data_IF_666609399372
#
_entry.id   IF_666609399372
#
_cell.length_a   1.000
_cell.length_b   1.000
_cell.length_c   1.000
_cell.angle_alpha   90.00
_cell.angle_beta   90.00
_cell.angle_gamma   90.00
#
_symmetry.space_group_name_H-M   'P 1'
#
loop_
_entity.id
_entity.type
_entity.pdbx_description
1 polymer ?
#
# COMPACT_ATOMS: atom_id res chain seq x y z
N UNK A 1 1.85 -3.91 21.49
CA UNK A 1 1.72 -4.80 20.34
C UNK A 1 -0.30 -4.84 20.31
N UNK A 2 -0.60 -4.27 19.79
CA UNK A 2 -2.24 -4.08 19.65
C UNK A 2 -2.37 -5.62 19.04
N UNK A 3 -3.02 -6.32 20.38
CA UNK A 3 -3.38 -7.99 20.23
C UNK A 3 -4.79 -7.89 19.81
N UNK A 4 -5.53 -7.90 18.24
CA UNK A 4 -7.20 -7.76 18.13
C UNK A 4 -7.85 -9.44 18.15
N UNK A 5 -8.88 -9.15 18.46
CA UNK A 5 -9.16 -10.65 19.17
C UNK A 5 -9.42 -11.42 18.03
N UNK A 6 -8.75 -11.50 16.89
CA UNK A 6 -8.12 -11.91 15.84
C UNK A 6 -7.13 -12.90 15.46
N UNK A 7 -6.66 -12.01 16.47
CA UNK A 7 -4.56 -12.89 16.56
C UNK A 7 -4.64 -14.28 16.87
N UNK A 8 -5.53 -14.86 17.83
CA UNK A 8 -5.04 -16.44 17.68
C UNK A 8 -5.28 -17.29 16.08
N UNK A 9 -6.30 -16.55 15.42
CA UNK A 9 -6.96 -17.28 14.16
C UNK A 9 -5.85 -16.81 13.18
N UNK A 10 -5.51 -15.20 13.25
CA UNK A 10 -4.53 -14.52 11.68
C UNK A 10 -3.37 -14.10 12.62
N UNK A 11 -2.08 -14.91 13.25
CA UNK A 11 -1.19 -14.29 14.02
C UNK A 11 -0.40 -13.53 12.84
N UNK A 12 -0.14 -12.18 13.13
CA UNK A 12 0.54 -11.22 12.18
C UNK A 12 2.34 -12.04 11.81
N UNK A 13 2.12 -12.99 12.52
CA UNK A 13 3.17 -14.10 12.61
C UNK A 13 3.36 -15.43 12.13
N UNK A 14 3.93 -16.52 11.83
CA UNK A 14 3.47 -17.28 11.21
C UNK A 14 4.40 -18.38 12.23
N UNK A 15 3.31 -19.55 12.81
CA UNK A 15 3.00 -19.94 14.15
C UNK A 15 3.94 -21.70 13.42
N UNK A 16 4.59 -22.55 14.63
CA UNK A 16 5.70 -22.03 14.43
C UNK A 16 6.69 -23.03 14.14
N UNK A 17 7.76 -22.32 13.32
CA UNK A 17 8.69 -22.74 12.04
C UNK A 17 9.85 -23.22 13.08
N UNK A 18 10.15 -24.51 12.91
CA UNK A 18 11.43 -25.40 13.73
C UNK A 18 12.89 -24.86 12.91
N UNK A 19 13.55 -23.91 13.80
CA UNK A 19 14.86 -23.41 13.08
C UNK A 19 16.00 -23.51 14.03
N UNK A 20 17.18 -24.07 12.51
CA UNK A 20 18.36 -24.59 13.42
C UNK A 20 19.21 -23.36 13.08
N UNK A 21 20.67 -23.14 13.54
CA UNK A 21 21.47 -22.15 13.56
C UNK A 21 21.88 -22.85 12.12
N UNK A 22 22.16 -22.10 11.21
CA UNK A 22 22.78 -21.85 9.51
C UNK A 22 23.64 -21.29 9.08
N UNK A 23 24.76 -21.35 8.59
CA UNK A 23 25.69 -19.93 8.24
C UNK A 23 25.03 -19.77 7.24
N UNK A 24 24.22 -19.49 6.74
CA UNK A 24 23.49 -18.53 5.35
C UNK A 24 21.71 -18.46 5.57
N UNK A 25 21.96 -17.28 5.81
CA UNK A 25 20.53 -16.61 5.20
C UNK A 25 19.55 -17.29 4.54
N UNK A 26 17.91 -17.54 5.03
CA UNK A 26 17.66 -17.92 3.90
C UNK A 26 16.66 -16.99 3.15
N UNK A 27 16.22 -17.63 2.18
CA UNK A 27 16.12 -16.58 0.69
C UNK A 27 14.64 -15.73 1.23
N UNK A 28 13.81 -16.17 2.14
CA UNK A 28 12.55 -15.52 2.85
C UNK A 28 12.93 -14.99 3.98
N UNK A 29 14.01 -14.89 4.66
CA UNK A 29 14.28 -14.26 6.03
C UNK A 29 13.86 -14.95 7.28
N UNK A 30 13.58 -16.46 6.63
CA UNK A 30 12.79 -16.85 8.14
C UNK A 30 14.05 -17.75 8.96
N UNK A 31 14.06 -17.95 10.32
CA UNK A 31 14.75 -18.10 11.31
C UNK A 31 16.00 -17.16 11.11
N UNK A 32 15.76 -15.83 11.05
CA UNK A 32 17.11 -15.29 11.32
C UNK A 32 17.03 -14.94 12.49
N UNK A 33 16.05 -14.66 13.30
CA UNK A 33 16.02 -14.54 15.10
C UNK A 33 15.22 -16.16 15.49
N UNK A 34 15.86 -17.07 16.32
CA UNK A 34 15.43 -18.03 16.72
C UNK A 34 14.66 -18.36 17.78
N UNK A 35 14.58 -17.10 18.56
CA UNK A 35 13.08 -17.05 19.47
C UNK A 35 11.94 -16.63 18.36
N UNK A 36 11.83 -15.71 17.67
CA UNK A 36 10.61 -15.33 16.74
C UNK A 36 11.15 -15.50 15.33
N UNK A 37 11.13 -16.54 15.04
CA UNK A 37 11.49 -17.45 13.65
C UNK A 37 10.77 -16.66 12.68
N UNK A 38 9.79 -16.18 12.40
CA UNK A 38 9.00 -15.22 11.44
C UNK A 38 9.33 -13.67 11.79
N UNK A 39 10.18 -13.14 12.65
CA UNK A 39 10.57 -11.61 12.40
C UNK A 39 11.51 -11.43 11.17
N UNK A 40 10.84 -10.41 10.33
CA UNK A 40 11.58 -9.55 9.23
C UNK A 40 11.75 -10.70 8.08
N UNK A 41 10.83 -11.96 8.16
CA UNK A 41 10.63 -12.54 7.09
C UNK A 41 9.82 -11.95 5.99
N UNK A 42 9.64 -12.46 4.88
CA UNK A 42 9.28 -11.70 3.72
C UNK A 42 7.75 -12.38 3.44
N UNK A 43 6.78 -11.51 2.77
CA UNK A 43 5.44 -12.59 2.66
C UNK A 43 4.73 -12.48 4.31
N UNK A 44 5.00 -11.70 5.24
CA UNK A 44 4.30 -11.33 6.63
C UNK A 44 3.84 -9.79 6.58
N UNK A 45 2.55 -9.50 7.49
CA UNK A 45 2.54 -8.01 7.83
C UNK A 45 3.42 -7.43 8.18
N UNK A 46 2.84 -6.26 7.63
CA UNK A 46 3.57 -4.82 8.45
C UNK A 46 4.00 -4.69 9.99
N UNK A 47 5.01 -4.28 10.70
CA UNK A 47 4.64 -4.06 12.31
C UNK A 47 4.10 -2.87 12.15
N UNK A 48 3.13 -2.84 13.12
CA UNK A 48 2.48 -1.98 13.71
C UNK A 48 3.01 -1.08 14.52
N UNK A 49 3.49 -0.11 14.83
CA UNK A 49 4.32 0.79 16.15
C UNK A 49 2.78 1.65 16.44
N UNK A 50 1.73 2.14 15.72
CA UNK A 50 1.21 2.55 16.28
C UNK A 50 -0.60 2.17 15.78
N UNK A 51 -1.73 1.83 16.20
CA UNK A 51 -2.65 1.85 16.35
C UNK A 51 -3.11 1.93 15.30
N UNK A 52 -4.08 1.42 14.05
CA UNK A 52 -4.60 1.75 12.99
C UNK A 52 -5.50 2.97 13.44
N UNK A 53 -6.05 3.80 12.01
CA UNK A 53 -6.81 4.73 11.86
C UNK A 53 -7.75 4.01 10.95
N UNK A 54 -9.06 3.58 10.75
CA UNK A 54 -10.03 3.17 9.56
C UNK A 54 -11.01 4.12 10.37
N UNK A 55 -12.14 4.23 9.47
CA UNK A 55 -13.23 5.40 10.20
C UNK A 55 -14.57 4.07 10.55
N UNK A 56 -14.33 2.76 10.60
CA UNK A 56 -15.08 1.67 10.99
C UNK A 56 -14.07 1.27 11.90
N UNK A 57 -12.74 0.94 12.31
CA UNK A 57 -12.09 0.26 13.18
C UNK A 57 -11.41 -0.64 12.53
N UNK A 58 -12.00 -1.10 11.24
CA UNK A 58 -11.36 -2.43 10.51
C UNK A 58 -10.29 -1.54 9.12
N UNK A 59 -11.38 -1.36 8.26
CA UNK A 59 -10.62 -1.23 7.20
C UNK A 59 -11.16 -0.05 6.28
N UNK A 60 -11.97 0.95 6.61
CA UNK A 60 -12.76 2.25 6.07
C UNK A 60 -11.85 2.99 5.91
N UNK A 61 -12.26 3.53 4.62
CA UNK A 61 -10.84 5.20 4.68
C UNK A 61 -11.15 6.33 6.07
N UNK A 62 -10.37 6.82 6.08
CA UNK A 62 -9.94 7.79 6.99
C UNK A 62 -10.79 9.01 7.43
N UNK A 63 -11.53 8.96 8.16
CA UNK A 63 -11.98 10.45 8.06
C UNK A 63 -11.57 11.34 8.85
N UNK A 64 -12.18 13.05 8.66
CA UNK A 64 -11.68 13.88 9.36
C UNK A 64 -11.86 12.98 10.89
N UNK A 65 -10.82 13.73 11.81
CA UNK A 65 -11.37 13.44 13.33
C UNK A 65 -12.15 14.86 13.73
N UNK A 66 -12.18 15.81 13.28
CA UNK A 66 -13.32 17.20 13.32
C UNK A 66 -14.72 16.70 12.68
N UNK A 67 -15.86 16.27 13.17
CA UNK A 67 -16.69 16.17 12.58
C UNK A 67 -17.11 14.88 11.39
N UNK A 68 -16.02 13.94 11.95
CA UNK A 68 -16.03 13.10 10.82
C UNK A 68 -16.46 12.62 9.83
N UNK A 69 -16.04 14.17 9.00
CA UNK A 69 -16.02 14.23 7.78
C UNK A 69 -14.95 13.71 6.57
N UNK A 70 -16.09 13.31 5.51
CA UNK A 70 -14.09 12.79 4.20
C UNK A 70 -13.34 14.03 4.08
N UNK A 71 -11.92 12.89 3.96
CA UNK A 71 -10.60 14.19 3.95
C UNK A 71 -10.98 14.62 2.51
N UNK A 72 -10.11 15.76 2.23
CA UNK A 72 -9.61 16.38 0.55
C UNK A 72 -9.31 15.11 -0.24
N UNK A 73 -9.78 15.68 -1.25
CA UNK A 73 -9.61 14.43 -2.25
C UNK A 73 -7.90 14.43 -2.81
N UNK A 74 -7.29 13.26 -3.29
CA UNK A 74 -5.70 13.62 -3.22
C UNK A 74 -5.64 13.82 -3.96
N UNK A 75 -6.29 14.21 -5.22
CA UNK A 75 -5.71 15.21 -6.58
C UNK A 75 -5.79 16.66 -6.18
N UNK A 76 -6.80 16.61 -5.20
CA UNK A 76 -6.90 18.43 -4.63
C UNK A 76 -5.76 18.57 -4.26
N UNK A 77 -5.39 17.89 -2.83
CA UNK A 77 -4.17 17.77 -2.14
C UNK A 77 -2.66 17.81 -2.94
N UNK A 78 -2.67 17.16 -3.95
CA UNK A 78 -1.54 17.33 -5.01
C UNK A 78 -1.54 18.96 -5.83
N UNK A 79 -2.62 18.96 -5.97
CA UNK A 79 -2.73 20.39 -6.84
C UNK A 79 -2.37 22.05 -5.93
N UNK A 80 -2.72 21.61 -4.41
CA UNK A 80 -2.52 22.47 -3.89
C UNK A 80 -1.25 22.69 -2.96
N UNK A 81 -1.14 21.68 -2.82
CA UNK A 81 0.30 21.17 -1.99
C UNK A 81 1.55 20.88 -2.46
N UNK A 82 1.56 20.50 -3.96
CA UNK A 82 2.57 20.01 -4.93
C UNK A 82 2.79 20.29 -5.54
N UNK A 83 3.56 21.92 -5.85
CA UNK A 83 3.96 22.83 -6.67
C UNK A 83 5.08 22.13 -7.58
N UNK A 84 5.13 21.73 -8.76
CA UNK A 84 6.26 21.58 -9.61
C UNK A 84 7.02 22.83 -9.80
N UNK A 85 8.57 22.31 -9.26
CA UNK A 85 9.30 23.58 -9.69
C UNK A 85 10.61 23.12 -10.37
N UNK A 86 11.04 23.45 -11.41
CA UNK A 86 12.56 22.84 -11.64
C UNK A 86 13.52 23.79 -11.11
N UNK A 87 14.11 23.03 -9.79
CA UNK A 87 15.04 23.29 -9.33
C UNK A 87 16.10 21.98 -8.87
N UNK A 88 17.13 21.57 -9.43
CA UNK A 88 18.05 21.14 -9.49
C UNK A 88 18.72 20.71 -8.37
N UNK A 89 19.33 19.73 -7.78
CA UNK A 89 20.55 19.65 -6.59
C UNK A 89 21.29 19.94 -6.85
N UNK A 90 22.37 20.97 -6.57
CA UNK A 90 23.88 21.04 -6.77
C UNK A 90 24.71 20.81 -5.86
N UNK A 91 23.99 19.90 -5.19
CA UNK A 91 25.35 18.91 -3.95
C UNK A 91 24.92 17.46 -3.99
N UNK A 92 23.57 16.58 -4.70
CA UNK A 92 23.42 15.82 -4.47
C UNK A 92 23.29 15.21 -6.36
N UNK A 93 24.23 14.06 -6.76
CA UNK A 93 23.75 13.14 -7.63
C UNK A 93 22.86 12.72 -8.11
N UNK A 94 22.46 12.35 -9.25
CA UNK A 94 20.45 11.36 -9.33
C UNK A 94 20.98 10.03 -8.41
N UNK A 95 22.52 9.56 -8.23
CA UNK A 95 22.85 8.44 -7.23
C UNK A 95 22.16 8.38 -6.12
N UNK A 96 21.83 9.76 -5.51
CA UNK A 96 21.20 9.83 -4.43
C UNK A 96 19.52 9.03 -4.09
N UNK A 97 18.84 9.35 -4.94
CA UNK A 97 17.47 9.67 -5.51
C UNK A 97 17.10 7.62 -5.55
N UNK A 98 18.28 7.18 -6.82
CA UNK A 98 18.22 5.76 -7.31
C UNK A 98 18.62 5.11 -6.19
N UNK A 99 19.59 5.10 -5.67
CA UNK A 99 19.99 4.20 -4.17
C UNK A 99 18.97 4.21 -3.01
N UNK A 100 18.00 5.29 -3.21
CA UNK A 100 16.98 5.50 -2.38
C UNK A 100 15.51 4.13 -2.67
N UNK A 101 15.74 4.46 -3.80
CA UNK A 101 14.76 3.31 -4.59
C UNK A 101 14.88 1.88 -4.24
N UNK A 102 16.13 1.58 -4.42
CA UNK A 102 17.10 0.07 -4.41
C UNK A 102 17.05 -0.17 -3.25
N UNK A 103 16.78 0.63 -1.92
CA UNK A 103 17.08 0.30 -0.38
C UNK A 103 15.40 0.09 -0.07
N UNK A 104 14.91 0.69 -0.71
CA UNK A 104 13.49 0.83 -0.74
C UNK A 104 13.27 -0.70 -0.97
N UNK A 105 13.19 -0.85 -2.40
CA UNK A 105 12.78 -2.78 -2.96
C UNK A 105 13.73 -3.36 -2.33
N UNK A 106 14.67 -3.48 -1.28
CA UNK A 106 14.65 -4.68 -0.72
C UNK A 106 14.29 -4.57 0.56
N UNK A 107 14.01 -3.61 0.80
CA UNK A 107 13.10 -3.48 2.51
C UNK A 107 12.03 -3.99 2.27
N UNK A 108 11.08 -3.33 1.84
CA UNK A 108 9.15 -3.26 1.45
C UNK A 108 8.88 -3.40 0.37
N UNK A 109 7.62 -4.35 0.70
CA UNK A 109 6.55 -4.35 -0.53
C UNK A 109 5.44 -4.67 -0.15
N UNK A 110 4.44 -3.39 0.03
CA UNK A 110 3.15 -3.75 0.02
C UNK A 110 2.34 -3.84 -1.24
N UNK A 111 2.46 -5.40 -1.14
CA UNK A 111 1.57 -6.35 -2.24
C UNK A 111 0.01 -5.63 -3.19
N UNK A 112 0.26 -5.16 -4.06
CA UNK A 112 -1.11 -5.08 -4.72
C UNK A 112 -1.98 -6.19 -4.79
N UNK A 113 -3.01 -6.19 -5.03
CA UNK A 113 -4.01 -7.27 -5.31
C UNK A 113 -4.02 -7.67 -6.52
N UNK A 114 -4.33 -9.09 -6.36
CA UNK A 114 -4.36 -9.28 -7.71
C UNK A 114 -6.02 -10.66 -7.94
N UNK A 115 -6.61 -9.99 -8.95
CA UNK A 115 -7.57 -10.52 -8.88
C UNK A 115 -7.64 -11.77 -10.03
N UNK A 116 -8.13 -13.06 -9.48
CA UNK A 116 -8.73 -14.20 -10.38
C UNK A 116 -10.15 -14.23 -10.53
N UNK A 117 -10.33 -14.58 -12.09
CA UNK A 117 -11.86 -14.94 -12.36
C UNK A 117 -11.65 -16.38 -12.92
N UNK A 118 -12.42 -17.53 -12.96
CA UNK A 118 -12.39 -18.78 -13.24
C UNK A 118 -10.77 -19.49 -13.29
N UNK A 119 -9.82 -18.88 -12.45
CA UNK A 119 -8.58 -19.22 -12.14
C UNK A 119 -7.75 -18.57 -12.86
N UNK A 120 -8.12 -17.32 -13.10
CA UNK A 120 -7.27 -16.66 -14.67
C UNK A 120 -6.95 -15.56 -13.73
N UNK A 121 -5.35 -14.97 -13.45
CA UNK A 121 -5.37 -13.61 -13.28
C UNK A 121 -5.88 -12.32 -13.98
N UNK A 122 -6.51 -11.69 -13.66
CA UNK A 122 -7.57 -10.64 -14.38
C UNK A 122 -6.12 -9.27 -13.88
N UNK A 123 -6.36 -8.34 -14.96
CA UNK A 123 -6.03 -7.28 -14.47
C UNK A 123 -7.41 -5.94 -14.22
N UNK A 124 -7.31 -5.49 -13.07
CA UNK A 124 -8.76 -4.63 -13.11
C UNK A 124 -8.43 -3.42 -13.11
N UNK A 125 -8.91 -2.64 -14.54
CA UNK A 125 -8.79 -1.05 -14.42
C UNK A 125 -10.59 -0.46 -13.30
N UNK A 126 -9.73 0.22 -12.27
CA UNK A 126 -11.02 0.33 -11.69
C UNK A 126 -11.46 1.54 -12.23
N UNK A 127 -11.04 2.62 -12.96
CA UNK A 127 -11.29 3.42 -14.09
C UNK A 127 -12.28 2.98 -14.66
N UNK A 128 -12.20 1.72 -15.36
CA UNK A 128 -13.40 1.18 -16.71
C UNK A 128 -14.18 -0.26 -16.31
N UNK A 129 -14.41 0.13 -15.08
CA UNK A 129 -15.49 -0.91 -14.62
C UNK A 129 -16.64 -0.88 -15.32
N UNK A 130 -17.21 -1.91 -15.98
CA UNK A 130 -18.59 -2.32 -16.63
C UNK A 130 -19.92 -1.54 -16.18
N UNK A 131 -20.41 -0.90 -17.14
CA UNK A 131 -21.89 -0.48 -16.35
C UNK A 131 -22.34 -1.32 -15.63
N UNK A 132 -23.38 -1.17 -14.79
CA UNK A 132 -24.31 -2.07 -13.68
C UNK A 132 -23.41 -3.32 -12.47
N UNK A 133 -21.86 -3.17 -12.74
CA UNK A 133 -21.38 -3.98 -11.94
C UNK A 133 -20.90 -3.08 -10.73
N UNK A 134 -21.01 -3.34 -9.64
CA UNK A 134 -20.79 -2.82 -8.15
C UNK A 134 -19.16 -2.86 -8.89
N UNK A 135 -18.71 -1.86 -7.82
CA UNK A 135 -17.18 -1.95 -8.35
C UNK A 135 -16.61 -2.81 -7.25
N UNK A 136 -15.32 -3.54 -7.21
CA UNK A 136 -14.98 -3.78 -6.81
C UNK A 136 -14.18 -3.32 -5.07
N UNK A 137 -14.23 -4.57 -4.45
CA UNK A 137 -13.92 -3.82 -2.63
C UNK A 137 -12.75 -2.86 -3.11
N UNK A 138 -11.81 -3.22 -3.16
CA UNK A 138 -10.52 -3.06 -3.15
C UNK A 138 -10.49 -1.52 -4.27
N UNK A 139 -10.95 -1.72 -5.15
CA UNK A 139 -10.75 -0.35 -6.25
C UNK A 139 -11.12 1.06 -5.51
N UNK A 140 -10.65 1.76 -5.42
CA UNK A 140 -11.12 3.28 -5.20
C UNK A 140 -9.96 4.40 -6.17
N UNK A 141 -10.72 4.72 -7.45
CA UNK A 141 -9.65 5.46 -8.25
C UNK A 141 -9.79 6.68 -7.92
N UNK A 142 -9.00 7.36 -8.34
CA UNK A 142 -8.85 9.09 -8.07
C UNK A 142 -9.32 9.67 -8.51
N UNK A 143 -10.35 10.22 -8.28
CA UNK A 143 -11.03 11.35 -9.64
C UNK A 143 -10.25 12.10 -10.04
N UNK A 144 -10.32 12.54 -11.47
CA UNK A 144 -9.86 13.34 -11.66
C UNK A 144 -10.60 14.95 -12.54
N UNK A 145 -10.81 16.33 -11.73
CA UNK A 145 -11.80 16.96 -11.77
C UNK A 145 -11.63 17.30 -13.82
N UNK A 146 -12.98 17.72 -14.20
CA UNK A 146 -12.53 18.01 -15.05
C UNK A 146 -12.32 19.60 -15.61
N UNK A 147 -11.99 20.32 -14.78
CA UNK A 147 -10.98 21.47 -14.70
C UNK A 147 -9.94 21.23 -14.15
N UNK A 148 -9.04 19.49 -14.46
CA UNK A 148 -7.77 19.79 -14.11
C UNK A 148 -6.89 20.08 -15.14
N UNK A 149 -5.90 21.04 -14.56
CA UNK A 149 -5.26 21.83 -15.91
C UNK A 149 -4.13 20.87 -16.49
N UNK A 150 -3.70 19.90 -16.13
CA UNK A 150 -2.56 19.31 -16.79
C UNK A 150 -3.69 17.80 -17.36
N UNK A 151 -4.79 17.13 -16.46
CA UNK A 151 -5.02 15.64 -17.20
C UNK A 151 -6.50 16.21 -17.77
N UNK A 152 -7.66 17.19 -17.83
CA UNK A 152 -8.67 17.99 -17.75
C UNK A 152 -8.22 17.93 -19.55
N UNK A 153 -7.17 18.40 -19.99
CA UNK A 153 -7.42 18.34 -21.48
C UNK A 153 -6.47 17.06 -22.60
N UNK A 154 -6.38 16.53 -21.72
CA UNK A 154 -6.20 15.18 -21.80
C UNK A 154 -7.56 14.15 -22.09
N UNK A 155 -8.09 14.76 -21.37
CA UNK A 155 -9.96 13.53 -21.53
C UNK A 155 -9.70 12.63 -19.78
N UNK A 156 -8.63 12.65 -19.11
CA UNK A 156 -8.68 11.87 -18.31
C UNK A 156 -9.54 12.26 -17.22
N UNK A 157 -10.43 11.38 -16.73
CA UNK A 157 -11.13 11.46 -15.71
C UNK A 157 -10.72 10.48 -14.68
N UNK A 158 -9.90 9.68 -14.23
CA UNK A 158 -9.48 8.85 -12.90
C UNK A 158 -8.10 8.35 -13.24
N UNK A 159 -7.77 8.31 -12.77
CA UNK A 159 -6.32 7.12 -12.07
C UNK A 159 -6.62 5.89 -11.17
N UNK A 160 -6.05 4.85 -11.93
CA UNK A 160 -6.64 3.56 -11.36
C UNK A 160 -6.14 3.67 -9.66
N UNK A 161 -6.25 2.71 -9.28
CA UNK A 161 -5.99 2.64 -7.83
C UNK A 161 -6.86 1.65 -6.90
N UNK A 162 -6.02 0.70 -6.59
CA UNK A 162 -6.24 -0.43 -5.74
C UNK A 162 -5.88 -0.22 -4.03
N UNK A 163 -6.72 -0.68 -3.11
CA UNK A 163 -5.83 -0.78 -1.98
C UNK A 163 -5.50 -2.12 -1.53
N UNK A 164 -4.04 -2.04 -1.04
CA UNK A 164 -3.41 -3.11 -1.09
C UNK A 164 -4.14 -3.88 0.32
N UNK A 165 -3.34 -5.20 -0.29
CA UNK A 165 -4.32 -6.44 0.71
C UNK A 165 -3.66 -6.14 1.99
N UNK A 166 -4.53 -6.68 2.78
CA UNK A 166 -4.98 -6.38 4.33
C UNK A 166 -4.33 -7.97 4.83
#
# INVERSE_FOLDING_TARGET
>A
MSRTIFWPHCPGHVKPIKCRMERFRTYTGHCNNLDNPSWGAANTAFVRYLPPVYSNGVDGYRKSVMKGRKLPHPRLVTRMVHSDFDRPSTDMTILVMSWGQFLDHDLALAMPPRFFIDGHEVEVDCCRLPPGQPSHELCDPVQIPPNDPVYGPMGRKCHDFKRSIA
#
